data_IF_059205388065
#
_entry.id   IF_059205388065
#
_cell.length_a   1.000
_cell.length_b   1.000
_cell.length_c   1.000
_cell.angle_alpha   90.00
_cell.angle_beta   90.00
_cell.angle_gamma   90.00
#
_symmetry.space_group_name_H-M   'P 1'
#
loop_
_entity.id
_entity.type
_entity.pdbx_description
1 polymer ?
#
# COMPACT_ATOMS: atom_id res chain seq x y z
N UNK A 1 24.11 -5.76 58.02
CA UNK A 1 23.99 -6.91 59.21
C UNK A 1 23.54 -8.07 58.74
N UNK A 2 23.68 -9.01 58.29
CA UNK A 2 25.23 -9.69 57.97
C UNK A 2 24.76 -11.11 57.53
N UNK A 3 24.92 -11.22 55.86
CA UNK A 3 25.73 -12.67 55.27
C UNK A 3 25.92 -13.81 55.70
N UNK A 4 25.62 -15.00 54.78
CA UNK A 4 26.47 -15.32 54.16
C UNK A 4 25.89 -16.81 53.69
N UNK A 5 26.04 -17.11 52.13
CA UNK A 5 26.35 -18.35 51.27
C UNK A 5 27.20 -19.27 52.38
N UNK A 6 27.23 -20.61 51.73
CA UNK A 6 28.67 -21.07 51.32
C UNK A 6 28.54 -21.95 49.97
N UNK A 7 29.45 -21.83 49.32
CA UNK A 7 29.91 -22.83 48.82
C UNK A 7 31.39 -23.60 48.77
N UNK A 8 31.22 -25.26 48.55
CA UNK A 8 32.01 -25.75 48.22
C UNK A 8 32.54 -26.87 47.54
N UNK A 9 33.28 -27.01 46.59
CA UNK A 9 33.77 -27.74 45.32
C UNK A 9 34.23 -29.18 46.55
N UNK A 10 34.61 -30.24 45.13
CA UNK A 10 35.57 -31.34 45.68
C UNK A 10 35.27 -32.04 44.72
N UNK A 11 36.62 -32.60 43.99
CA UNK A 11 36.86 -33.06 43.28
C UNK A 11 37.68 -34.52 43.69
N UNK A 12 37.45 -35.80 43.01
CA UNK A 12 38.22 -36.71 42.43
C UNK A 12 38.06 -38.05 41.81
N UNK A 13 37.97 -38.47 40.86
CA UNK A 13 39.01 -39.44 40.34
C UNK A 13 38.12 -40.63 40.58
N UNK A 14 37.74 -41.95 39.73
CA UNK A 14 38.74 -42.92 38.72
C UNK A 14 38.29 -43.30 37.90
N UNK A 15 39.28 -43.82 36.81
CA UNK A 15 38.68 -45.81 36.52
C UNK A 15 38.19 -45.62 34.96
N UNK A 16 38.29 -45.61 33.79
CA UNK A 16 38.99 -47.12 33.19
C UNK A 16 37.92 -47.72 32.88
N UNK A 17 37.80 -48.12 31.59
CA UNK A 17 38.10 -49.13 30.79
C UNK A 17 37.84 -49.04 29.16
N UNK A 18 39.00 -49.44 28.72
CA UNK A 18 39.90 -49.43 27.50
C UNK A 18 39.53 -51.01 26.85
N UNK A 19 38.92 -51.04 25.75
CA UNK A 19 38.77 -52.04 24.91
C UNK A 19 39.21 -51.64 23.29
N UNK A 20 40.95 -51.03 22.73
CA UNK A 20 41.10 -51.08 21.64
C UNK A 20 40.67 -52.29 20.79
N UNK A 21 40.17 -52.04 19.59
CA UNK A 21 41.66 -52.24 18.22
C UNK A 21 40.83 -52.13 16.70
N UNK A 22 41.03 -52.14 15.79
CA UNK A 22 42.73 -52.37 15.35
C UNK A 22 42.84 -51.56 13.80
N UNK A 23 43.55 -50.81 13.21
CA UNK A 23 44.34 -51.37 12.14
C UNK A 23 43.52 -51.71 10.64
N UNK A 24 44.33 -50.88 9.48
CA UNK A 24 44.77 -50.50 8.89
C UNK A 24 44.87 -49.93 7.50
N UNK A 25 45.29 -49.35 6.94
CA UNK A 25 46.07 -49.10 5.39
C UNK A 25 45.86 -49.37 4.50
N UNK A 26 45.62 -47.97 3.70
CA UNK A 26 45.98 -47.84 2.61
C UNK A 26 46.16 -48.23 1.20
N UNK A 27 45.63 -47.87 0.10
CA UNK A 27 46.29 -48.00 -1.28
C UNK A 27 45.55 -46.73 -2.36
N UNK A 28 46.30 -46.07 -3.32
CA UNK A 28 45.97 -45.24 -4.06
C UNK A 28 45.71 -45.72 -5.47
N UNK A 29 44.60 -44.95 -6.08
CA UNK A 29 44.88 -44.85 -7.76
C UNK A 29 43.99 -43.84 -8.21
N UNK A 30 44.88 -42.69 -9.00
CA UNK A 30 43.79 -41.95 -9.66
C UNK A 30 43.51 -42.25 -11.36
N UNK A 31 43.18 -41.20 -11.70
CA UNK A 31 42.32 -40.16 -11.72
C UNK A 31 41.05 -39.80 -12.59
N UNK A 32 40.05 -39.64 -12.37
CA UNK A 32 38.79 -38.76 -13.23
C UNK A 32 39.11 -37.25 -13.21
N UNK A 33 39.12 -36.73 -14.70
CA UNK A 33 38.57 -34.88 -14.61
C UNK A 33 37.04 -34.94 -14.68
N UNK A 34 37.35 -33.47 -14.04
CA UNK A 34 36.39 -32.67 -14.18
C UNK A 34 36.46 -31.22 -14.14
N UNK A 35 37.57 -30.52 -14.80
CA UNK A 35 37.72 -29.14 -14.85
C UNK A 35 37.25 -28.79 -16.03
N UNK A 36 35.81 -28.39 -15.97
CA UNK A 36 35.40 -27.19 -16.91
C UNK A 36 34.38 -26.51 -16.51
N UNK A 37 33.31 -25.22 -16.12
CA UNK A 37 32.65 -24.90 -15.89
C UNK A 37 32.36 -24.03 -14.69
N UNK A 38 33.61 -22.92 -14.44
CA UNK A 38 33.74 -21.59 -13.69
C UNK A 38 33.84 -20.91 -14.57
N UNK A 39 32.73 -20.01 -15.16
CA UNK A 39 33.19 -18.74 -15.99
C UNK A 39 32.04 -18.57 -16.86
N UNK A 40 30.57 -18.27 -15.99
CA UNK A 40 29.54 -17.23 -17.39
C UNK A 40 28.97 -16.63 -16.29
N UNK A 41 29.01 -16.84 -14.84
CA UNK A 41 27.83 -15.78 -13.93
C UNK A 41 28.13 -14.73 -13.02
N UNK A 42 28.68 -14.17 -13.88
CA UNK A 42 29.31 -12.54 -13.73
C UNK A 42 29.37 -11.55 -14.76
N UNK A 43 28.05 -11.65 -16.10
CA UNK A 43 27.93 -10.72 -16.98
C UNK A 43 26.18 -10.37 -16.77
N UNK A 44 24.99 -11.03 -15.19
CA UNK A 44 24.07 -11.14 -15.35
C UNK A 44 23.24 -10.52 -14.58
N UNK A 45 24.24 -9.31 -14.22
CA UNK A 45 23.79 -8.43 -12.64
C UNK A 45 23.72 -6.82 -13.05
N UNK A 46 23.68 -6.67 -13.92
CA UNK A 46 23.95 -4.83 -14.00
C UNK A 46 22.92 -3.86 -15.37
N UNK A 47 21.53 -4.61 -14.98
CA UNK A 47 21.03 -3.53 -15.63
C UNK A 47 19.59 -3.15 -14.56
N UNK A 48 19.80 -3.04 -14.16
CA UNK A 48 18.87 -2.06 -13.44
C UNK A 48 18.11 -1.20 -14.05
N UNK A 49 17.23 -1.14 -15.05
CA UNK A 49 16.57 -0.06 -15.34
C UNK A 49 16.26 1.43 -14.63
N UNK A 50 16.92 1.81 -15.17
CA UNK A 50 17.05 3.02 -14.04
C UNK A 50 15.19 3.56 -14.57
N UNK A 51 14.68 4.05 -14.00
CA UNK A 51 13.37 4.54 -14.10
C UNK A 51 13.77 5.93 -15.16
N UNK A 52 13.48 5.47 -16.11
CA UNK A 52 13.34 6.70 -17.49
C UNK A 52 12.43 7.87 -16.95
N UNK A 53 12.62 9.06 -16.83
CA UNK A 53 11.56 10.01 -16.59
C UNK A 53 10.34 9.97 -17.86
N UNK A 54 8.74 10.29 -17.03
CA UNK A 54 7.65 10.64 -17.70
C UNK A 54 7.83 11.12 -19.23
N UNK A 55 7.63 9.97 -20.52
CA UNK A 55 7.48 10.63 -21.49
C UNK A 55 6.53 11.76 -21.88
N UNK A 56 7.24 12.90 -22.73
CA UNK A 56 5.97 13.94 -22.58
C UNK A 56 4.64 13.49 -23.61
N UNK A 57 3.66 13.28 -22.65
CA UNK A 57 2.36 13.06 -23.81
C UNK A 57 2.22 14.16 -24.85
N UNK A 58 1.89 13.69 -26.21
CA UNK A 58 1.76 14.16 -27.17
C UNK A 58 0.29 14.57 -26.78
N UNK A 59 -0.01 16.09 -27.72
CA UNK A 59 -1.15 16.76 -27.85
C UNK A 59 -2.29 15.88 -28.20
N UNK A 60 -2.53 14.95 -29.07
CA UNK A 60 -3.18 14.15 -29.12
C UNK A 60 -4.03 13.56 -27.69
N UNK A 61 -2.79 12.77 -27.50
CA UNK A 61 -2.70 11.69 -26.20
C UNK A 61 -3.33 12.51 -25.07
N UNK A 62 -3.32 14.04 -24.48
CA UNK A 62 -3.96 15.06 -24.02
C UNK A 62 -5.15 15.21 -24.24
N UNK A 63 -5.67 15.56 -25.38
CA UNK A 63 -7.04 15.77 -25.58
C UNK A 63 -8.09 14.72 -25.82
N UNK A 64 -7.53 13.55 -26.14
CA UNK A 64 -7.99 12.25 -25.41
C UNK A 64 -8.42 12.06 -24.22
N UNK A 65 -7.65 11.91 -23.30
CA UNK A 65 -7.74 12.46 -21.52
C UNK A 65 -8.32 13.24 -21.02
N UNK A 66 -8.16 14.19 -22.06
CA UNK A 66 -9.42 15.39 -21.52
C UNK A 66 -10.92 14.89 -21.62
N UNK A 67 -11.51 14.55 -22.79
CA UNK A 67 -12.42 14.07 -23.38
C UNK A 67 -12.62 13.01 -22.46
N UNK A 68 -12.06 12.10 -22.21
CA UNK A 68 -12.11 10.75 -20.78
C UNK A 68 -12.40 11.41 -19.88
N UNK A 69 -12.00 12.08 -19.25
CA UNK A 69 -12.03 12.97 -17.87
C UNK A 69 -13.88 13.55 -17.75
N UNK A 70 -13.96 14.28 -18.78
CA UNK A 70 -15.17 15.17 -19.49
C UNK A 70 -16.45 13.99 -19.52
N UNK A 71 -16.65 12.91 -20.30
CA UNK A 71 -17.36 11.72 -20.39
C UNK A 71 -17.45 11.08 -18.84
N UNK A 72 -15.98 10.94 -18.16
CA UNK A 72 -16.37 10.17 -16.73
C UNK A 72 -16.88 11.42 -15.71
N UNK A 73 -16.84 12.65 -15.39
CA UNK A 73 -17.60 13.79 -15.15
C UNK A 73 -19.20 14.14 -15.37
N UNK A 74 -19.67 13.54 -16.77
CA UNK A 74 -20.60 13.26 -17.08
C UNK A 74 -21.31 12.42 -16.58
N UNK A 75 -20.55 10.78 -16.39
CA UNK A 75 -21.75 9.63 -16.16
C UNK A 75 -21.26 9.64 -14.35
N UNK A 76 -20.42 10.09 -13.59
CA UNK A 76 -20.70 10.46 -12.11
C UNK A 76 -19.76 11.91 -12.17
N UNK A 77 -21.08 12.31 -11.74
CA UNK A 77 -20.89 14.07 -11.79
C UNK A 77 -20.52 14.26 -9.96
N UNK A 78 -20.90 13.30 -8.79
CA UNK A 78 -21.31 13.24 -7.87
C UNK A 78 -20.13 12.37 -7.19
N UNK A 79 -18.76 11.90 -8.07
CA UNK A 79 -17.76 10.82 -7.38
C UNK A 79 -16.75 11.66 -6.11
N UNK A 80 -17.06 10.95 -5.40
CA UNK A 80 -16.62 11.08 -3.94
C UNK A 80 -15.53 10.14 -3.74
N UNK A 81 -14.91 10.22 -2.20
CA UNK A 81 -14.47 9.22 -1.62
C UNK A 81 -15.19 8.41 -1.02
N UNK A 82 -14.95 6.92 -0.99
CA UNK A 82 -16.35 5.79 -1.14
C UNK A 82 -16.06 6.09 0.74
N UNK A 83 -14.99 6.62 1.51
CA UNK A 83 -15.12 6.21 2.81
C UNK A 83 -16.00 7.01 3.95
N UNK A 84 -16.72 6.79 4.84
CA UNK A 84 -17.95 7.72 5.45
C UNK A 84 -17.06 8.40 6.30
N UNK A 85 -17.06 9.78 6.73
CA UNK A 85 -16.36 10.13 7.09
C UNK A 85 -17.03 11.69 7.26
N UNK A 86 -17.11 12.59 8.54
CA UNK A 86 -17.77 13.73 9.14
C UNK A 86 -16.35 14.60 8.85
N UNK A 87 -15.22 14.50 8.66
CA UNK A 87 -13.91 15.15 8.99
C UNK A 87 -13.01 14.62 8.31
N UNK A 88 -11.99 15.48 9.09
CA UNK A 88 -10.19 15.16 8.78
C UNK A 88 -9.65 14.01 9.21
N UNK A 89 -10.04 13.89 10.54
CA UNK A 89 -9.66 12.84 11.84
C UNK A 89 -10.11 11.09 11.19
N UNK A 90 -11.78 11.59 11.13
CA UNK A 90 -12.39 10.16 10.98
C UNK A 90 -11.93 9.49 9.26
N UNK A 91 -11.60 10.48 7.90
CA UNK A 91 -10.98 10.04 7.20
C UNK A 91 -9.67 9.64 7.31
N UNK A 92 -8.94 10.36 8.08
CA UNK A 92 -7.52 9.44 8.13
C UNK A 92 -7.50 8.70 8.74
N UNK A 93 -8.43 8.19 9.72
CA UNK A 93 -8.39 6.49 10.48
C UNK A 93 -9.32 5.69 9.53
N UNK A 94 -10.19 6.48 9.30
CA UNK A 94 -10.86 5.51 7.60
C UNK A 94 -9.87 4.78 7.03
N UNK A 95 -8.90 6.04 6.03
CA UNK A 95 -8.05 5.34 5.79
C UNK A 95 -6.88 4.38 6.02
N UNK A 96 -6.73 4.72 6.78
CA UNK A 96 -5.62 3.78 7.61
C UNK A 96 -6.11 2.49 7.89
N UNK A 97 -7.12 2.37 8.23
CA UNK A 97 -8.64 1.24 8.29
C UNK A 97 -8.69 0.01 6.99
N UNK A 98 -8.12 1.11 5.87
CA UNK A 98 -8.55 0.68 4.55
C UNK A 98 -7.65 -0.26 3.73
N UNK A 99 -6.49 0.26 4.41
CA UNK A 99 -5.17 -1.18 4.08
C UNK A 99 -5.69 -2.29 4.19
N UNK A 100 -5.71 -2.57 2.94
CA UNK A 100 -5.96 -4.45 2.57
C UNK A 100 -7.48 -4.63 3.21
N UNK A 101 -8.32 -3.21 3.18
CA UNK A 101 -9.51 -4.09 3.23
C UNK A 101 -10.61 -3.34 2.63
N UNK A 102 -11.86 -3.32 2.36
CA UNK A 102 -12.81 -2.80 1.25
C UNK A 102 -13.15 -1.51 2.33
N UNK A 103 -13.56 -1.32 1.32
CA UNK A 103 -14.28 0.61 2.05
C UNK A 103 -15.53 -0.24 2.76
N UNK A 104 -16.75 -0.80 2.10
CA UNK A 104 -17.82 -1.29 2.80
C UNK A 104 -17.53 -2.14 3.98
N UNK A 105 -16.34 -2.27 4.48
CA UNK A 105 -15.67 -3.47 5.58
C UNK A 105 -15.83 -2.07 6.78
N UNK A 106 -14.88 -1.03 6.27
CA UNK A 106 -14.43 -0.03 6.93
C UNK A 106 -15.74 0.71 7.42
N UNK A 107 -16.80 1.20 6.62
CA UNK A 107 -17.51 1.99 7.11
C UNK A 107 -18.87 1.00 8.12
N UNK A 108 -18.31 0.13 7.87
CA UNK A 108 -19.39 -1.06 8.98
C UNK A 108 -18.79 -0.58 10.47
N UNK A 109 -17.71 -0.59 10.51
CA UNK A 109 -16.88 -0.15 11.92
C UNK A 109 -16.52 1.24 12.65
N UNK A 110 -16.61 1.82 11.46
CA UNK A 110 -16.61 3.16 11.97
C UNK A 110 -17.28 4.02 12.37
N UNK A 111 -18.53 3.54 12.42
CA UNK A 111 -19.86 4.24 13.17
C UNK A 111 -19.72 3.87 14.16
N UNK A 112 -19.04 2.85 14.53
CA UNK A 112 -18.82 2.49 15.91
C UNK A 112 -17.70 3.46 17.27
N UNK A 113 -16.49 2.76 16.23
CA UNK A 113 -15.26 3.59 16.63
C UNK A 113 -15.51 4.63 16.48
N UNK A 114 -15.81 5.93 16.12
CA UNK A 114 -16.14 7.46 16.13
C UNK A 114 -17.60 7.53 17.03
N UNK A 115 -17.95 6.73 17.37
CA UNK A 115 -19.01 6.58 18.41
C UNK A 115 -18.56 6.65 19.85
N UNK A 116 -17.52 5.57 20.18
CA UNK A 116 -16.82 5.22 21.26
C UNK A 116 -15.19 6.26 21.36
N UNK A 117 -14.89 6.67 20.21
CA UNK A 117 -13.68 7.56 20.22
C UNK A 117 -13.86 8.68 19.17
N UNK A 118 -14.80 9.92 19.56
CA UNK A 118 -15.09 10.89 18.91
C UNK A 118 -13.96 12.02 17.95
N UNK A 119 -12.79 11.77 18.95
CA UNK A 119 -11.85 12.59 18.67
C UNK A 119 -10.57 11.94 18.94
N UNK A 120 -9.19 12.38 18.30
CA UNK A 120 -8.17 12.34 18.46
C UNK A 120 -7.68 11.85 20.32
N UNK A 121 -7.95 12.86 20.85
CA UNK A 121 -7.27 13.05 22.63
C UNK A 121 -8.13 11.94 22.92
N UNK A 122 -9.51 11.21 22.46
CA UNK A 122 -10.21 10.12 23.25
C UNK A 122 -9.70 8.95 22.50
N UNK A 123 -9.19 8.92 21.19
CA UNK A 123 -8.80 7.70 20.51
C UNK A 123 -7.36 7.38 21.22
N UNK A 124 -6.67 8.31 21.62
CA UNK A 124 -4.96 8.08 21.88
C UNK A 124 -5.18 7.62 23.24
N UNK A 125 -6.24 8.16 24.10
CA UNK A 125 -6.52 7.39 25.72
C UNK A 125 -7.41 5.41 25.58
N UNK A 126 -7.64 5.28 24.53
CA UNK A 126 -8.28 3.68 24.47
C UNK A 126 -7.97 2.81 24.92
N UNK A 127 -8.42 2.20 25.20
CA UNK A 127 -7.49 0.65 25.70
C UNK A 127 -7.06 -0.01 24.45
N UNK A 128 -6.26 -0.60 24.30
CA UNK A 128 -6.03 -0.87 22.85
C UNK A 128 -7.14 -2.28 22.44
N UNK A 129 -7.60 -3.37 23.35
CA UNK A 129 -8.02 -4.58 23.15
C UNK A 129 -9.25 -4.14 22.94
N UNK A 130 -10.09 -2.78 23.28
CA UNK A 130 -11.24 -2.23 22.88
C UNK A 130 -11.24 -2.02 21.54
N UNK A 131 -10.39 -1.13 21.03
CA UNK A 131 -9.88 -0.28 19.71
C UNK A 131 -10.04 -1.75 18.88
N UNK A 132 -9.28 -2.93 18.88
CA UNK A 132 -9.23 -4.01 18.44
C UNK A 132 -10.33 -5.02 18.36
N UNK A 133 -11.01 -5.10 19.33
CA UNK A 133 -12.49 -5.56 19.14
C UNK A 133 -13.18 -5.11 17.80
N UNK A 134 -13.61 -3.42 17.89
CA UNK A 134 -14.22 -2.66 17.31
C UNK A 134 -13.92 -2.83 15.63
N UNK A 135 -12.37 -2.91 15.64
CA UNK A 135 -11.77 -3.34 14.48
C UNK A 135 -11.53 -4.44 13.82
N UNK A 136 -11.59 -5.49 14.62
CA UNK A 136 -11.66 -6.45 14.09
C UNK A 136 -11.32 -7.28 13.09
N UNK A 137 -12.55 -7.24 12.36
CA UNK A 137 -13.45 -7.37 11.27
C UNK A 137 -12.45 -7.10 9.22
N UNK A 138 -11.33 -5.99 10.07
CA UNK A 138 -10.67 -5.25 9.14
C UNK A 138 -9.51 -5.51 8.72
N UNK A 139 -9.17 -6.73 9.01
CA UNK A 139 -8.13 -7.50 9.17
C UNK A 139 -6.54 -6.93 9.43
N UNK A 140 -6.23 -7.54 9.81
CA UNK A 140 -4.08 -7.23 10.48
C UNK A 140 -4.93 -5.75 11.82
N UNK A 141 -6.12 -5.91 12.41
CA UNK A 141 -6.78 -5.38 13.21
C UNK A 141 -5.33 -4.95 14.65
N UNK A 142 -5.29 -5.86 14.88
CA UNK A 142 -3.82 -5.49 16.13
C UNK A 142 -2.69 -4.37 15.46
N UNK A 143 -2.06 -4.64 14.47
CA UNK A 143 -1.63 -3.42 13.81
C UNK A 143 -2.09 -2.07 13.50
N UNK A 144 -3.14 -2.25 13.17
CA UNK A 144 -4.17 -0.98 12.81
C UNK A 144 -4.61 -0.61 14.46
N UNK A 145 -5.25 -0.93 15.32
CA UNK A 145 -5.46 -0.46 16.42
C UNK A 145 -4.00 0.14 16.93
N UNK A 146 -3.02 -0.30 17.18
CA UNK A 146 -1.71 0.25 17.42
C UNK A 146 -1.30 1.42 16.94
N UNK A 147 -1.66 1.49 15.57
CA UNK A 147 -1.60 2.82 14.37
C UNK A 147 -2.53 3.82 14.76
N UNK A 148 -3.72 3.33 14.91
CA UNK A 148 -5.04 4.42 15.01
C UNK A 148 -4.08 5.26 16.59
N UNK A 149 -4.17 4.09 17.36
CA UNK A 149 -4.10 4.96 19.20
C UNK A 149 -2.39 5.71 18.73
N UNK A 150 -1.84 4.96 18.58
CA UNK A 150 -0.17 6.62 18.16
C UNK A 150 -0.12 7.46 17.39
N UNK A 151 -1.51 7.16 16.30
CA UNK A 151 -1.84 7.93 14.96
C UNK A 151 -2.51 9.29 16.16
N UNK A 152 -3.47 8.83 16.76
CA UNK A 152 -4.12 9.86 17.71
C UNK A 152 -3.27 10.40 18.46
N UNK A 153 -2.84 9.84 19.06
CA UNK A 153 -1.88 10.21 20.17
C UNK A 153 -0.51 11.86 19.47
N UNK A 154 0.04 11.37 18.41
CA UNK A 154 0.79 12.24 17.82
C UNK A 154 -0.15 13.42 17.34
N UNK A 155 -0.87 12.88 16.94
CA UNK A 155 -1.62 14.66 17.05
C UNK A 155 -1.97 15.36 17.71
N UNK A 156 -2.48 14.18 19.12
CA UNK A 156 -2.81 15.29 20.26
C UNK A 156 -1.41 15.89 21.05
N UNK A 157 -0.18 15.49 20.78
CA UNK A 157 0.80 15.81 21.40
C UNK A 157 1.69 17.13 20.59
N UNK A 158 1.34 17.08 19.33
CA UNK A 158 2.25 18.02 17.97
C UNK A 158 1.79 18.86 17.76
N UNK A 159 0.13 18.03 17.41
CA UNK A 159 -0.55 19.10 16.32
C UNK A 159 -1.98 19.38 16.95
N UNK A 160 -1.78 19.41 18.26
CA UNK A 160 -3.21 20.12 19.29
C UNK A 160 -4.59 18.97 18.70
N UNK A 161 -4.13 18.33 18.31
CA UNK A 161 -5.22 17.33 17.92
C UNK A 161 -6.19 18.00 16.43
N UNK A 162 -5.21 18.73 15.79
CA UNK A 162 -5.73 18.66 14.50
C UNK A 162 -4.86 17.87 13.48
N UNK A 163 -5.62 17.93 11.83
CA UNK A 163 -4.44 16.94 11.43
C UNK A 163 -4.02 17.60 10.32
N UNK A 164 -2.77 17.79 10.52
CA UNK A 164 -1.92 18.26 9.77
C UNK A 164 -2.06 18.59 7.61
N UNK A 165 -1.99 19.71 7.33
CA UNK A 165 -2.07 20.24 5.98
C UNK A 165 -1.10 19.69 4.99
N UNK A 166 0.22 19.50 5.80
CA UNK A 166 1.65 19.13 5.15
C UNK A 166 1.70 18.02 4.90
N UNK A 167 2.21 17.40 3.77
CA UNK A 167 2.35 16.34 3.01
C UNK A 167 3.84 15.51 4.41
N UNK A 168 5.25 16.31 4.44
CA UNK A 168 6.02 15.47 5.55
C UNK A 168 5.24 15.54 7.02
N UNK A 169 4.53 16.19 7.50
CA UNK A 169 3.89 16.52 8.98
C UNK A 169 2.97 15.34 8.37
N UNK A 170 2.13 14.81 7.80
CA UNK A 170 1.50 13.63 7.41
C UNK A 170 2.16 12.23 7.45
N UNK A 171 3.52 12.49 6.80
CA UNK A 171 3.74 11.28 6.51
C UNK A 171 4.62 11.09 8.06
N UNK A 172 5.08 11.84 9.00
CA UNK A 172 4.81 11.61 10.49
C UNK A 172 4.06 10.61 11.28
N UNK A 173 2.82 11.06 10.75
CA UNK A 173 1.43 10.15 11.57
C UNK A 173 1.96 8.70 11.72
N UNK A 174 2.24 7.63 12.25
CA UNK A 174 1.48 6.55 12.29
C UNK A 174 0.49 5.75 11.45
N UNK A 175 0.81 4.77 10.89
CA UNK A 175 0.38 3.99 9.64
C UNK A 175 -0.05 5.04 8.57
N UNK A 176 0.29 6.42 8.46
CA UNK A 176 -0.11 7.01 7.11
C UNK A 176 1.24 6.68 6.02
N UNK A 177 0.94 6.31 5.12
CA UNK A 177 2.35 6.27 3.98
C UNK A 177 1.84 7.71 3.03
N UNK A 178 2.39 7.69 2.10
CA UNK A 178 2.20 9.27 0.65
C UNK A 178 1.15 8.99 -0.11
N UNK A 179 0.59 7.73 0.12
CA UNK A 179 -1.26 7.06 -0.59
C UNK A 179 -1.85 7.39 0.32
N UNK A 180 -1.94 7.35 1.89
CA UNK A 180 -2.90 7.65 2.95
C UNK A 180 -2.84 9.38 2.87
N UNK A 181 -1.73 9.97 2.73
CA UNK A 181 -1.67 11.37 2.86
C UNK A 181 -2.55 12.29 1.64
N UNK A 182 -2.17 11.54 0.63
CA UNK A 182 -2.94 12.02 -1.09
C UNK A 182 -4.46 12.05 -0.52
N UNK A 183 -4.52 11.23 0.05
CA UNK A 183 -6.01 10.77 -0.14
C UNK A 183 -6.73 11.70 0.58
N UNK A 184 -6.31 12.08 2.23
CA UNK A 184 -6.31 13.00 3.08
C UNK A 184 -6.91 14.27 2.59
N UNK A 185 -5.07 14.44 2.14
CA UNK A 185 -4.96 16.17 1.53
C UNK A 185 -5.64 16.27 0.61
N UNK A 186 -6.12 15.39 -0.43
CA UNK A 186 -7.26 15.89 -2.09
C UNK A 186 -8.63 16.32 -1.49
N UNK A 187 -8.84 14.87 -0.65
CA UNK A 187 -10.25 14.82 -0.32
C UNK A 187 -11.03 15.75 1.21
N UNK A 188 -10.03 15.97 1.84
CA UNK A 188 -10.60 17.07 3.15
C UNK A 188 -9.91 18.66 2.66
N UNK A 189 -8.70 18.26 2.34
CA UNK A 189 -7.93 19.66 1.82
C UNK A 189 -8.53 20.48 0.82
N UNK A 190 -8.53 19.79 -0.49
CA UNK A 190 -8.38 20.30 -1.94
C UNK A 190 -7.28 20.12 -2.31
N UNK A 191 -6.06 19.94 -1.44
CA UNK A 191 -5.04 19.55 -2.06
C UNK A 191 -4.47 18.61 -3.07
N UNK A 192 -4.54 18.42 -4.09
CA UNK A 192 -3.50 17.46 -4.99
C UNK A 192 -2.16 17.64 -5.04
N UNK A 193 -1.19 16.69 -4.54
CA UNK A 193 0.22 16.55 -5.03
C UNK A 193 0.18 15.34 -6.00
N UNK A 194 -0.99 14.76 -6.23
CA UNK A 194 -1.01 13.52 -7.35
C UNK A 194 -2.02 12.81 -7.57
N UNK A 195 -1.99 12.05 -8.22
CA UNK A 195 -3.18 10.95 -8.67
C UNK A 195 -3.29 10.14 -7.55
N UNK A 196 -4.13 9.95 -7.33
CA UNK A 196 -4.52 8.56 -5.93
C UNK A 196 -4.29 7.01 -7.02
N UNK A 197 -3.31 6.57 -7.11
CA UNK A 197 -3.48 5.11 -7.87
C UNK A 197 -3.75 4.04 -6.87
N UNK A 198 -4.86 3.29 -6.79
CA UNK A 198 -4.93 2.09 -6.35
C UNK A 198 -5.26 1.03 -7.43
N UNK A 199 -6.06 0.24 -7.46
CA UNK A 199 -6.30 -1.40 -8.06
C UNK A 199 -6.89 -1.08 -9.64
N UNK A 200 -8.05 -0.21 -9.22
CA UNK A 200 -9.12 0.44 -10.51
C UNK A 200 -7.78 1.26 -11.40
N UNK A 201 -7.44 2.37 -10.83
CA UNK A 201 -6.48 3.23 -11.35
C UNK A 201 -5.34 2.79 -12.30
N UNK A 202 -4.18 1.91 -11.72
CA UNK A 202 -3.67 1.19 -12.19
C UNK A 202 -4.22 0.61 -13.35
N UNK A 203 -5.45 -0.49 -12.95
CA UNK A 203 -5.31 -1.57 -14.62
C UNK A 203 -6.21 -0.21 -15.73
N UNK A 204 -7.30 1.00 -15.13
CA UNK A 204 -7.57 1.39 -15.97
C UNK A 204 -6.82 2.32 -16.97
N UNK A 205 -5.78 3.32 -16.39
CA UNK A 205 -5.36 3.84 -16.94
C UNK A 205 -3.62 3.10 -18.09
N UNK A 206 -4.12 1.73 -17.32
CA UNK A 206 -3.04 1.09 -18.53
C UNK A 206 -3.92 0.37 -19.68
N UNK A 207 -5.52 0.20 -19.43
CA UNK A 207 -6.59 -0.06 -20.67
C UNK A 207 -6.80 1.12 -21.71
N UNK A 208 -6.53 2.21 -21.30
CA UNK A 208 -6.55 3.13 -21.73
C UNK A 208 -5.20 3.90 -22.40
N UNK A 209 -4.05 3.38 -21.93
CA UNK A 209 -3.11 3.26 -22.23
C UNK A 209 -2.14 4.70 -22.16
N UNK A 210 -3.08 4.85 -21.04
CA UNK A 210 -2.65 6.41 -20.59
C UNK A 210 -0.42 5.62 -19.45
N UNK A 211 -0.68 4.75 -19.80
CA UNK A 211 1.12 4.14 -18.63
C UNK A 211 0.98 3.14 -19.47
N UNK A 212 2.48 2.22 -19.45
CA UNK A 212 2.66 1.19 -19.81
C UNK A 212 3.50 0.17 -18.56
N UNK A 213 3.33 1.23 -17.41
CA UNK A 213 4.45 0.70 -15.81
C UNK A 213 2.99 0.06 -14.99
N UNK A 214 3.50 -1.07 -14.46
CA UNK A 214 3.05 -1.59 -13.42
C UNK A 214 3.51 -1.16 -11.83
N UNK A 215 4.12 -0.31 -11.88
CA UNK A 215 4.49 0.59 -10.53
C UNK A 215 3.68 2.25 -10.43
N UNK A 216 3.01 1.51 -9.42
CA UNK A 216 1.90 2.53 -8.76
C UNK A 216 2.95 3.94 -8.54
N UNK A 217 4.29 4.24 -8.12
CA UNK A 217 4.61 6.05 -8.31
C UNK A 217 4.96 6.32 -9.49
N UNK A 218 5.27 5.57 -10.82
CA UNK A 218 5.74 5.71 -11.94
C UNK A 218 4.49 5.76 -12.55
N UNK A 219 3.31 5.16 -12.65
CA UNK A 219 1.56 5.45 -12.66
C UNK A 219 1.16 6.63 -12.37
N UNK A 220 1.61 7.29 -11.00
CA UNK A 220 1.26 8.50 -10.67
C UNK A 220 1.66 9.86 -11.76
N UNK A 221 3.39 9.62 -11.66
CA UNK A 221 3.93 10.42 -12.34
C UNK A 221 3.32 10.84 -13.92
N UNK A 222 3.13 9.63 -14.30
CA UNK A 222 2.83 9.71 -15.92
C UNK A 222 1.34 10.12 -15.97
N UNK A 223 0.55 10.11 -15.14
CA UNK A 223 -0.76 10.56 -15.00
C UNK A 223 -0.87 12.28 -14.42
N UNK A 224 0.08 12.37 -13.73
CA UNK A 224 0.15 14.01 -13.86
C UNK A 224 0.67 14.88 -15.07
N UNK A 225 1.66 13.76 -15.62
CA UNK A 225 2.13 14.67 -16.32
C UNK A 225 0.82 14.60 -17.44
N UNK A 226 0.37 13.77 -17.89
CA UNK A 226 -0.90 13.65 -18.82
C UNK A 226 -2.25 14.47 -18.69
N UNK A 227 -2.47 14.55 -17.32
CA UNK A 227 -4.46 14.83 -16.83
C UNK A 227 -3.95 16.80 -16.01
N UNK A 228 -4.65 17.45 -16.55
CA UNK A 228 -4.71 18.70 -15.74
C UNK A 228 -4.39 18.82 -14.25
N UNK A 229 -3.70 18.89 -13.75
CA UNK A 229 -3.50 19.33 -12.32
C UNK A 229 -4.89 19.33 -11.54
N UNK A 230 -5.99 20.05 -11.92
CA UNK A 230 -6.80 20.18 -11.45
C UNK A 230 -8.12 19.22 -11.39
N UNK A 231 -7.78 18.15 -12.18
CA UNK A 231 -8.63 17.30 -12.30
C UNK A 231 -8.17 15.88 -11.34
N UNK A 232 -7.10 15.90 -10.69
CA UNK A 232 -6.49 14.73 -10.22
C UNK A 232 -7.10 14.13 -9.54
N UNK A 233 -7.64 14.96 -8.39
CA UNK A 233 -8.61 14.05 -7.30
C UNK A 233 -9.51 13.47 -7.25
N UNK A 234 -10.48 14.23 -9.03
CA UNK A 234 -11.75 13.94 -9.48
C UNK A 234 -11.36 12.19 -10.12
N UNK A 235 -10.72 12.40 -11.38
CA UNK A 235 -9.98 11.66 -12.21
C UNK A 235 -9.68 10.20 -11.09
N UNK A 236 -9.11 9.95 -9.89
CA UNK A 236 -9.22 8.93 -9.21
C UNK A 236 -10.15 8.59 -9.02
N UNK A 237 -11.12 9.21 -8.32
CA UNK A 237 -12.65 8.81 -7.82
C UNK A 237 -13.59 8.25 -8.99
N UNK A 238 -13.51 9.10 -10.14
CA UNK A 238 -14.49 8.40 -11.44
C UNK A 238 -13.40 7.15 -12.14
N UNK A 239 -12.45 7.45 -11.96
CA UNK A 239 -11.88 5.94 -12.18
C UNK A 239 -12.61 4.56 -11.85
N UNK A 240 -11.78 5.27 -10.26
CA UNK A 240 -12.37 3.66 -9.09
C UNK A 240 -14.18 3.61 -9.42
N UNK A 241 -14.66 4.66 -9.40
CA UNK A 241 -16.27 3.90 -9.68
C UNK A 241 -16.58 3.40 -11.18
N UNK A 242 -15.55 4.00 -12.31
CA UNK A 242 -15.92 2.96 -13.28
C UNK A 242 -15.29 1.73 -13.61
N UNK A 243 -13.88 1.06 -12.44
CA UNK A 243 -13.87 0.09 -12.62
C UNK A 243 -14.58 -1.01 -11.28
N UNK A 244 -15.31 -0.42 -10.75
CA UNK A 244 -16.33 -0.97 -9.51
C UNK A 244 -17.64 -1.21 -11.09
N UNK A 245 -18.24 -0.56 -11.57
CA UNK A 245 -19.21 -0.54 -12.14
C UNK A 245 -19.19 -1.26 -13.08
N UNK A 246 -18.62 -0.26 -14.46
CA UNK A 246 -18.78 -1.05 -15.91
C UNK A 246 -17.28 -1.89 -16.05
N UNK A 247 -15.98 -1.11 -15.84
CA UNK A 247 -15.13 -1.96 -16.07
C UNK A 247 -14.40 -2.78 -15.22
N UNK A 248 -15.23 -3.85 -15.10
CA UNK A 248 -15.21 -4.81 -14.04
C UNK A 248 -13.95 -5.89 -14.21
N UNK A 249 -12.77 -5.52 -13.17
CA UNK A 249 -11.62 -6.88 -13.43
C UNK A 249 -12.26 -8.37 -13.84
N UNK A 250 -11.69 -8.86 -15.07
CA UNK A 250 -11.59 -10.13 -15.63
C UNK A 250 -13.17 -10.29 -16.97
N UNK A 251 -14.15 -9.04 -16.34
CA UNK A 251 -15.67 -9.11 -16.99
C UNK A 251 -15.92 -7.51 -17.15
N UNK A 252 -15.01 -6.98 -17.71
CA UNK A 252 -15.43 -5.30 -18.71
C UNK A 252 -16.79 -5.56 -19.17
N UNK A 253 -17.60 -4.80 -18.73
CA UNK A 253 -18.94 -4.42 -19.43
C UNK A 253 -18.87 -3.19 -20.56
N UNK A 254 -17.75 -3.12 -22.35
CA UNK A 254 -17.11 -2.74 -22.57
C UNK A 254 -18.50 -2.18 -23.78
N UNK A 255 -19.33 -2.78 -23.83
CA UNK A 255 -20.68 -2.15 -24.89
C UNK A 255 -21.63 -1.17 -23.91
N UNK A 256 -21.93 -1.30 -22.56
CA UNK A 256 -21.99 -0.11 -21.41
C UNK A 256 -21.07 1.06 -21.72
N UNK A 257 -19.90 0.61 -22.14
CA UNK A 257 -19.15 1.84 -21.44
C UNK A 257 -18.53 2.91 -21.90
N UNK A 258 -18.76 4.11 -21.40
CA UNK A 258 -18.96 5.74 -21.92
C UNK A 258 -17.36 6.12 -22.70
N UNK A 259 -16.60 5.16 -22.89
CA UNK A 259 -15.32 5.51 -22.96
C UNK A 259 -14.80 4.47 -24.29
N UNK A 260 -15.66 3.31 -24.69
CA UNK A 260 -15.55 2.03 -25.67
C UNK A 260 -14.41 2.76 -26.95
N UNK A 261 -15.19 4.09 -27.86
CA UNK A 261 -14.80 4.57 -28.91
C UNK A 261 -13.48 4.91 -28.87
N UNK A 262 -13.23 5.51 -27.21
CA UNK A 262 -11.92 6.22 -26.84
C UNK A 262 -11.13 5.37 -26.60
N UNK A 263 -11.03 4.00 -25.84
CA UNK A 263 -10.32 3.25 -25.24
C UNK A 263 -9.81 2.24 -26.27
N UNK A 264 -8.51 2.06 -26.20
CA UNK A 264 -7.76 1.07 -27.14
C UNK A 264 -7.75 -0.52 -26.96
N UNK A 265 -7.90 -0.31 -25.59
CA UNK A 265 -8.46 -1.53 -24.77
C UNK A 265 -10.20 -2.27 -25.21
N UNK A 266 -10.62 -1.33 -25.22
CA UNK A 266 -12.46 -1.97 -25.64
C UNK A 266 -12.67 -3.07 -26.74
N UNK A 267 -13.50 -4.36 -25.86
CA UNK A 267 -13.70 -5.29 -26.22
C UNK A 267 -15.29 -5.32 -26.53
N UNK A 268 -15.85 -4.36 -27.44
CA UNK A 268 -17.65 -4.42 -27.45
C UNK A 268 -17.89 -5.92 -27.87
N UNK A 269 -18.79 -6.54 -27.26
CA UNK A 269 -19.37 -7.97 -28.09
C UNK A 269 -19.36 -7.60 -29.32
N UNK A 270 -18.58 -8.76 -30.15
CA UNK A 270 -19.21 -8.89 -31.63
C UNK A 270 -21.27 -9.05 -32.12
N UNK A 271 -21.85 -8.02 -32.24
CA UNK A 271 -23.04 -8.18 -32.52
C UNK A 271 -22.86 -8.99 -33.27
#
# INVERSE_FOLDING_TARGET
>A
MECRAPAHLGSHTTGADDVSAKKKSARSTRPATKKARKKSATKKAAKRRKASAPRRPSPVARARAVEVLARLGRRYPDADCALDHADAFQLLAATILSAQCTDARVNLVTPELFARWPTPAALARAPQEEVEQVIHSTGFFRNKAKNLIAMASRLEQVYGGDVPRGMDDLLTLPGVARKTANVVRGVVFGLADGVVVDTHVKRIAGLLGWTKSADPVRIEADLMALLPPESWIEASHRLILLGREICIARRPRCDACPLADLCPSARPAAG
#
